data_IF_054035951542
#
_entry.id   IF_054035951542
#
_cell.length_a   1.000
_cell.length_b   1.000
_cell.length_c   1.000
_cell.angle_alpha   90.00
_cell.angle_beta   90.00
_cell.angle_gamma   90.00
#
_symmetry.space_group_name_H-M   'P 1'
#
loop_
_entity.id
_entity.type
_entity.pdbx_description
1 polymer ?
#
# COMPACT_ATOMS: atom_id res chain seq x y z
N UNK A 1 -9.66 -3.00 -17.91
CA UNK A 1 -10.13 -2.49 -16.66
C UNK A 1 -10.89 -1.40 -17.12
N UNK A 2 -12.17 -0.70 -16.80
CA UNK A 2 -12.82 0.28 -18.04
C UNK A 2 -12.50 1.40 -17.00
N UNK A 3 -12.67 2.58 -17.61
CA UNK A 3 -12.85 3.99 -16.81
C UNK A 3 -14.06 4.06 -16.01
N UNK A 4 -15.01 3.29 -16.47
CA UNK A 4 -16.41 3.06 -15.48
C UNK A 4 -15.91 2.31 -14.18
N UNK A 5 -15.20 1.29 -14.37
CA UNK A 5 -15.01 0.24 -13.12
C UNK A 5 -14.03 1.48 -12.26
N UNK A 6 -12.64 2.18 -12.92
CA UNK A 6 -12.27 3.01 -12.03
C UNK A 6 -12.81 4.13 -11.07
N UNK A 7 -13.63 4.59 -11.68
CA UNK A 7 -14.75 5.68 -10.95
C UNK A 7 -15.30 5.27 -10.23
N UNK A 8 -15.92 3.94 -10.45
CA UNK A 8 -16.46 3.19 -9.19
C UNK A 8 -15.82 2.71 -7.73
N UNK A 9 -14.65 2.30 -7.83
CA UNK A 9 -13.60 2.05 -6.88
C UNK A 9 -13.34 3.39 -6.58
N UNK A 10 -12.97 4.02 -7.06
CA UNK A 10 -12.60 5.82 -6.15
C UNK A 10 -13.98 6.23 -5.48
N UNK A 11 -14.80 6.19 -6.18
CA UNK A 11 -16.43 6.76 -5.10
C UNK A 11 -16.47 5.46 -3.93
N UNK A 12 -16.58 4.25 -3.72
CA UNK A 12 -16.41 3.31 -2.99
C UNK A 12 -15.44 3.37 -1.85
N UNK A 13 -13.89 3.66 -2.69
CA UNK A 13 -13.02 4.38 -1.44
C UNK A 13 -13.46 5.59 -0.69
N UNK A 14 -13.81 6.44 -1.60
CA UNK A 14 -14.13 7.69 -0.85
C UNK A 14 -15.10 7.86 0.40
N UNK A 15 -16.27 6.80 0.28
CA UNK A 15 -17.56 6.49 0.66
C UNK A 15 -17.48 5.66 2.21
N UNK A 16 -16.04 5.08 1.85
CA UNK A 16 -15.49 4.20 2.79
C UNK A 16 -14.78 4.62 4.34
N UNK A 17 -15.32 4.14 4.99
CA UNK A 17 -14.76 4.84 6.78
C UNK A 17 -13.42 4.62 6.72
N UNK A 18 -13.11 6.05 7.41
CA UNK A 18 -11.92 5.43 7.52
C UNK A 18 -10.52 4.43 7.69
N UNK A 19 -11.19 3.85 9.38
CA UNK A 19 -10.81 2.31 9.82
C UNK A 19 -11.26 1.23 8.92
N UNK A 20 -12.62 1.95 8.13
CA UNK A 20 -13.24 0.52 7.63
C UNK A 20 -12.11 -0.28 6.80
N UNK A 21 -12.19 -2.00 6.58
CA UNK A 21 -11.71 -3.05 5.78
C UNK A 21 -11.52 -2.36 4.59
N UNK A 22 -11.86 -2.22 3.58
CA UNK A 22 -11.83 -1.73 2.03
C UNK A 22 -11.18 -0.08 2.14
N UNK A 23 -10.97 0.67 2.87
CA UNK A 23 -9.45 1.66 2.99
C UNK A 23 -8.11 0.84 3.62
N UNK A 24 -8.22 0.14 4.67
CA UNK A 24 -7.07 -0.69 5.04
C UNK A 24 -6.44 -2.07 3.49
N UNK A 25 -7.11 -2.51 3.29
CA UNK A 25 -6.63 -3.02 1.63
C UNK A 25 -6.17 -2.35 0.55
N UNK A 26 -7.14 -1.12 0.58
CA UNK A 26 -6.35 -0.89 -0.70
C UNK A 26 -4.76 0.00 -0.34
N UNK A 27 -4.92 1.01 1.03
CA UNK A 27 -3.34 1.21 1.75
C UNK A 27 -2.61 0.06 1.53
N UNK A 28 -2.75 -0.99 2.04
CA UNK A 28 -1.78 -2.12 2.11
C UNK A 28 -1.45 -2.38 0.70
N UNK A 29 -2.35 -2.74 -0.43
CA UNK A 29 -1.86 -3.22 -0.90
C UNK A 29 -1.16 -1.57 -2.15
N UNK A 30 -1.18 -0.68 -2.09
CA UNK A 30 -0.54 1.12 -2.20
C UNK A 30 0.60 0.81 -1.80
N UNK A 31 0.91 0.65 -0.28
CA UNK A 31 1.77 0.59 0.10
C UNK A 31 3.13 0.13 -0.31
N UNK A 32 2.60 -1.71 -0.72
CA UNK A 32 3.51 -2.75 -0.80
C UNK A 32 4.04 -2.37 -2.52
N UNK A 33 2.92 -1.29 -3.23
CA UNK A 33 3.28 -1.15 -4.81
C UNK A 33 4.32 0.06 -4.37
N UNK A 34 4.23 1.06 -3.41
CA UNK A 34 5.08 2.24 -3.45
C UNK A 34 6.32 1.99 -2.65
N UNK A 35 6.66 0.77 -1.85
CA UNK A 35 7.76 0.47 -1.71
C UNK A 35 8.41 -0.53 -2.32
N UNK A 36 8.35 -1.03 -3.67
CA UNK A 36 8.59 -1.96 -4.06
C UNK A 36 9.05 -0.60 -6.07
N UNK A 37 8.35 0.08 -5.62
CA UNK A 37 8.81 1.08 -6.98
C UNK A 37 10.11 1.81 -6.75
N UNK A 38 9.96 2.25 -4.71
CA UNK A 38 11.11 3.09 -4.66
C UNK A 38 12.27 1.91 -4.35
N UNK A 39 11.97 0.87 -4.03
CA UNK A 39 13.49 0.16 -3.81
C UNK A 39 13.57 -0.46 -4.99
N UNK A 40 12.95 -0.58 -6.34
CA UNK A 40 13.50 -1.23 -7.33
C UNK A 40 14.26 -0.16 -8.41
N UNK A 41 13.95 1.17 -7.92
CA UNK A 41 14.77 2.23 -8.39
C UNK A 41 16.23 2.33 -7.94
N UNK A 42 16.21 1.93 -6.38
CA UNK A 42 17.72 1.85 -6.08
C UNK A 42 18.57 0.67 -5.89
N UNK A 43 17.95 -0.56 -5.80
CA UNK A 43 17.99 -2.06 -6.43
C UNK A 43 17.16 -2.46 -6.96
N UNK A 44 17.76 -3.00 -8.58
CA UNK A 44 17.13 -3.44 -9.22
C UNK A 44 16.74 -4.80 -9.20
N UNK A 45 17.68 -5.90 -8.29
CA UNK A 45 17.22 -7.30 -7.80
C UNK A 45 16.58 -6.99 -7.12
N UNK A 46 15.82 -6.04 -6.55
CA UNK A 46 14.66 -6.31 -5.60
C UNK A 46 13.26 -7.02 -6.58
N UNK A 47 12.56 -7.84 -5.78
CA UNK A 47 11.42 -8.15 -6.48
C UNK A 47 10.14 -8.14 -5.56
N UNK A 48 8.80 -8.05 -6.11
CA UNK A 48 7.69 -7.44 -5.30
C UNK A 48 7.60 -8.63 -4.32
N UNK A 49 8.02 -9.97 -4.62
CA UNK A 49 7.85 -10.97 -3.50
C UNK A 49 8.78 -10.78 -2.19
N UNK A 50 9.62 -10.24 -2.45
CA UNK A 50 10.94 -10.04 -1.01
C UNK A 50 9.99 -8.39 -0.53
N UNK A 51 9.34 -7.80 -1.17
CA UNK A 51 8.53 -6.60 -0.51
C UNK A 51 7.23 -7.15 0.00
N UNK A 52 6.96 -8.39 -0.30
CA UNK A 52 5.28 -8.48 0.01
C UNK A 52 6.06 -9.32 1.48
N UNK A 53 7.01 -10.07 1.30
CA UNK A 53 7.38 -11.00 2.38
C UNK A 53 7.89 -9.82 3.91
N UNK A 54 8.50 -8.72 3.44
CA UNK A 54 9.02 -7.40 4.38
C UNK A 54 7.51 -7.43 5.21
N UNK A 55 6.58 -7.25 4.57
CA UNK A 55 5.54 -6.68 4.91
C UNK A 55 4.46 -7.49 5.93
N UNK A 56 4.90 -8.67 5.24
CA UNK A 56 3.71 -9.77 6.20
C UNK A 56 4.82 -10.49 7.33
N UNK A 57 6.07 -10.11 7.49
CA UNK A 57 6.72 -10.47 8.55
C UNK A 57 6.09 -9.55 9.78
N UNK A 58 6.33 -10.65 11.08
CA UNK A 58 5.78 -10.01 12.06
C UNK A 58 6.68 -8.74 13.18
N UNK A 59 7.39 -8.51 12.37
CA UNK A 59 8.06 -7.11 12.76
C UNK A 59 8.23 -6.08 12.18
N UNK A 60 7.50 -6.31 10.81
CA UNK A 60 6.52 -4.84 10.43
C UNK A 60 5.29 -4.47 10.93
N UNK A 61 4.47 -5.77 11.37
CA UNK A 61 3.44 -5.70 12.31
C UNK A 61 3.39 -5.05 13.42
N UNK A 62 4.73 -4.26 14.18
CA UNK A 62 5.02 -3.95 15.45
C UNK A 62 5.62 -2.22 15.03
N UNK A 63 5.56 -2.17 13.77
CA UNK A 63 6.20 -0.52 13.30
C UNK A 63 5.10 -0.02 13.53
N UNK A 64 5.45 1.46 13.90
CA UNK A 64 4.84 2.71 14.56
C UNK A 64 4.60 3.48 13.42
N UNK A 65 4.76 3.07 11.98
CA UNK A 65 4.26 3.36 10.95
C UNK A 65 3.69 3.35 9.87
N UNK A 66 2.84 2.27 10.58
CA UNK A 66 1.36 1.72 10.38
C UNK A 66 0.22 2.97 10.10
N UNK A 67 0.68 3.85 10.65
CA UNK A 67 -0.20 5.30 11.13
C UNK A 67 0.31 6.24 9.71
N UNK A 68 1.83 6.45 9.49
CA UNK A 68 2.09 6.85 8.43
C UNK A 68 3.13 7.06 7.50
N UNK A 69 3.24 5.96 6.56
CA UNK A 69 2.77 6.44 5.26
C UNK A 69 2.69 7.51 4.49
N UNK A 70 2.06 8.02 4.93
CA UNK A 70 1.61 9.35 4.80
C UNK A 70 2.62 10.46 4.76
N UNK A 71 4.08 10.34 5.53
CA UNK A 71 4.64 11.24 6.36
C UNK A 71 6.22 11.26 5.97
N UNK A 72 6.20 9.93 5.10
CA UNK A 72 7.76 9.74 4.18
C UNK A 72 7.59 10.43 2.79
N UNK A 73 6.59 11.46 2.83
CA UNK A 73 6.37 12.02 1.37
C UNK A 73 6.37 13.26 1.50
N UNK A 74 7.08 13.96 2.50
CA UNK A 74 7.31 15.36 2.36
C UNK A 74 8.93 15.59 2.68
#
# INVERSE_FOLDING_TARGET
MSNKQRISILKSFQKAPAKGKLRREYFGVFGKRMAYRTTKTENSEVTLSMVEKAFDSSDVKNLPYRTNVGVLIF
#
